data_IF_584201445356
#
_entry.id   IF_584201445356
#
_cell.length_a   1.000
_cell.length_b   1.000
_cell.length_c   1.000
_cell.angle_alpha   90.00
_cell.angle_beta   90.00
_cell.angle_gamma   90.00
#
_symmetry.space_group_name_H-M   'P 1'
#
loop_
_entity.id
_entity.type
_entity.pdbx_description
1 polymer ?
#
# COMPACT_ATOMS: atom_id res chain seq x y z
N UNK A 1 -33.66 11.35 -49.04
CA UNK A 1 -33.85 10.15 -48.26
C UNK A 1 -32.14 9.48 -47.76
N UNK A 2 -31.04 10.20 -48.08
CA UNK A 2 -29.66 9.73 -47.82
C UNK A 2 -29.16 10.28 -46.44
N UNK A 3 -29.58 10.98 -45.83
CA UNK A 3 -29.10 12.07 -44.45
C UNK A 3 -29.70 11.50 -43.05
N UNK A 4 -30.61 10.78 -43.16
CA UNK A 4 -31.25 9.46 -42.19
C UNK A 4 -30.33 8.56 -41.74
N UNK A 5 -29.46 7.84 -42.49
CA UNK A 5 -28.44 6.80 -42.23
C UNK A 5 -27.50 8.02 -41.47
N UNK A 6 -26.74 8.65 -41.85
CA UNK A 6 -25.81 9.49 -41.32
C UNK A 6 -25.52 10.24 -40.15
N UNK A 7 -27.07 10.17 -39.95
CA UNK A 7 -27.17 11.31 -37.91
C UNK A 7 -27.55 9.88 -37.55
N UNK A 8 -28.26 8.76 -37.60
CA UNK A 8 -28.30 7.71 -36.83
C UNK A 8 -26.59 7.26 -36.35
N UNK A 9 -25.64 6.87 -36.96
CA UNK A 9 -24.57 6.99 -37.13
C UNK A 9 -23.80 7.19 -36.44
N UNK A 10 -23.97 8.71 -36.29
CA UNK A 10 -23.09 10.07 -35.57
C UNK A 10 -23.76 9.78 -34.20
N UNK A 11 -25.31 9.73 -33.86
CA UNK A 11 -25.66 9.45 -32.62
C UNK A 11 -25.14 7.86 -31.91
N UNK A 12 -24.95 6.66 -32.59
CA UNK A 12 -24.68 5.80 -32.08
C UNK A 12 -22.58 5.98 -31.70
N UNK A 13 -22.00 6.84 -32.47
CA UNK A 13 -20.54 7.08 -32.20
C UNK A 13 -20.90 7.87 -30.81
N UNK A 14 -21.52 9.08 -30.97
CA UNK A 14 -21.64 9.57 -29.54
C UNK A 14 -21.89 9.30 -28.12
N UNK A 15 -22.82 8.36 -28.12
CA UNK A 15 -23.23 7.06 -27.44
C UNK A 15 -22.10 6.10 -27.24
N UNK A 16 -21.51 5.57 -28.09
CA UNK A 16 -20.29 4.94 -27.62
C UNK A 16 -18.94 5.31 -27.40
N UNK A 17 -18.63 6.45 -27.70
CA UNK A 17 -17.83 7.33 -27.33
C UNK A 17 -18.12 7.94 -25.56
N UNK A 18 -19.18 8.27 -25.63
CA UNK A 18 -19.91 8.37 -23.93
C UNK A 18 -19.32 7.08 -23.27
N UNK A 19 -19.57 5.86 -23.74
CA UNK A 19 -19.37 4.54 -22.84
C UNK A 19 -17.48 4.62 -22.50
N UNK A 20 -17.16 4.75 -23.48
CA UNK A 20 -15.81 4.31 -23.64
C UNK A 20 -15.10 5.36 -22.74
N UNK A 21 -15.01 6.67 -22.63
CA UNK A 21 -14.89 7.54 -22.02
C UNK A 21 -15.26 7.16 -19.64
N UNK A 22 -16.40 6.78 -20.27
CA UNK A 22 -17.18 6.85 -18.69
C UNK A 22 -16.18 5.53 -18.13
N UNK A 23 -16.05 4.28 -18.87
CA UNK A 23 -15.48 3.20 -18.47
C UNK A 23 -13.82 3.35 -18.12
N UNK A 24 -13.24 4.28 -19.17
CA UNK A 24 -11.46 4.64 -18.81
C UNK A 24 -11.74 5.14 -16.86
N UNK A 25 -12.47 6.41 -17.49
CA UNK A 25 -12.81 7.20 -16.31
C UNK A 25 -12.65 6.34 -15.41
N UNK A 26 -13.83 5.07 -14.51
CA UNK A 26 -14.05 4.03 -14.18
C UNK A 26 -12.89 3.38 -13.43
N UNK A 27 -12.42 2.79 -14.52
CA UNK A 27 -10.75 2.16 -14.54
C UNK A 27 -10.03 2.37 -13.92
N UNK A 28 -9.44 4.06 -14.52
CA UNK A 28 -8.23 4.68 -13.81
C UNK A 28 -8.51 4.85 -12.26
N UNK A 29 -10.10 5.49 -11.66
CA UNK A 29 -10.59 5.21 -10.46
C UNK A 29 -10.33 4.12 -9.60
N UNK A 30 -10.47 3.10 -10.41
CA UNK A 30 -10.21 1.81 -9.56
C UNK A 30 -8.86 1.56 -9.48
N UNK A 31 -7.64 1.77 -10.24
CA UNK A 31 -6.38 1.38 -10.33
C UNK A 31 -5.74 2.80 -9.00
N UNK A 32 -6.52 3.70 -9.09
CA UNK A 32 -6.00 4.39 -7.76
C UNK A 32 -6.17 4.31 -6.60
N UNK A 33 -7.28 3.77 -6.34
CA UNK A 33 -8.17 3.33 -5.08
C UNK A 33 -7.07 1.92 -4.83
N UNK A 34 -6.75 1.55 -5.49
CA UNK A 34 -6.05 0.18 -5.44
C UNK A 34 -4.11 0.50 -5.10
N UNK A 35 -4.24 1.72 -5.49
CA UNK A 35 -2.69 2.79 -4.98
C UNK A 35 -2.89 3.28 -3.86
N UNK A 36 -3.75 4.06 -3.91
CA UNK A 36 -4.22 4.41 -2.61
C UNK A 36 -3.92 3.47 -0.90
N UNK A 37 -4.69 1.92 -1.46
CA UNK A 37 -5.16 1.06 -0.14
C UNK A 37 -3.28 0.31 -0.26
N UNK A 38 -2.58 0.05 -1.71
CA UNK A 38 -1.34 -0.02 -0.86
C UNK A 38 -0.66 0.88 -0.42
N UNK A 39 -0.39 2.01 -0.69
CA UNK A 39 0.20 3.21 0.12
C UNK A 39 -0.15 3.12 1.77
N UNK A 40 -1.98 2.63 2.07
CA UNK A 40 -2.25 2.91 3.13
C UNK A 40 -1.76 1.19 4.00
N UNK A 41 -1.27 0.47 3.56
CA UNK A 41 -0.98 -0.66 3.56
C UNK A 41 0.52 -0.92 3.79
N UNK A 42 1.25 0.24 3.61
CA UNK A 42 2.88 0.58 3.41
C UNK A 42 3.13 1.67 4.17
N UNK A 43 1.57 2.03 4.84
CA UNK A 43 2.30 3.02 5.71
C UNK A 43 2.83 2.75 7.16
N UNK A 44 3.66 3.12 7.93
CA UNK A 44 4.58 2.39 8.99
C UNK A 44 3.53 2.71 9.93
N UNK A 45 2.68 4.18 9.99
CA UNK A 45 2.04 4.46 11.09
C UNK A 45 0.42 3.38 11.45
N UNK A 46 -0.01 3.02 9.99
CA UNK A 46 -1.32 1.98 10.75
C UNK A 46 -0.91 0.74 10.76
N UNK A 47 0.73 -0.07 10.51
CA UNK A 47 1.48 -1.05 11.01
C UNK A 47 1.34 -1.03 12.42
N UNK A 48 1.72 0.20 12.98
CA UNK A 48 1.94 0.18 14.37
C UNK A 48 0.46 -0.10 14.91
N UNK A 49 -0.51 1.18 14.63
CA UNK A 49 -1.68 1.28 15.24
C UNK A 49 -2.56 -0.48 14.91
N UNK A 50 -2.10 -0.97 14.47
CA UNK A 50 -2.82 -2.37 14.02
C UNK A 50 -1.80 -3.62 15.34
N UNK A 51 -1.20 -3.31 15.88
CA UNK A 51 -0.28 -3.80 17.13
C UNK A 51 1.03 -4.27 16.53
N UNK A 52 1.42 -3.43 15.31
CA UNK A 52 2.99 -4.19 14.63
C UNK A 52 3.73 -3.56 15.67
N UNK A 53 4.62 -3.86 15.38
CA UNK A 53 6.60 -3.05 16.15
C UNK A 53 7.45 -3.12 15.19
N UNK A 54 8.35 -1.80 15.48
CA UNK A 54 9.19 -1.71 14.52
C UNK A 54 10.74 -1.81 15.42
N UNK A 55 11.61 -3.19 15.03
CA UNK A 55 12.88 -2.45 15.85
C UNK A 55 13.67 -2.36 15.09
N UNK A 56 14.81 -1.52 16.06
CA UNK A 56 15.72 -0.99 15.44
C UNK A 56 16.99 -1.26 15.84
N UNK A 57 18.07 -1.78 15.47
CA UNK A 57 19.44 -2.05 16.53
C UNK A 57 20.43 -0.64 16.01
N UNK A 58 21.27 0.18 16.75
CA UNK A 58 21.93 1.47 16.26
C UNK A 58 21.11 2.10 15.63
N UNK A 59 19.82 2.54 15.49
CA UNK A 59 19.38 3.20 14.42
C UNK A 59 18.88 2.92 13.57
N UNK A 60 18.97 1.44 13.21
CA UNK A 60 18.90 0.47 11.55
C UNK A 60 17.47 -0.24 11.98
N UNK A 61 16.84 -0.08 10.85
CA UNK A 61 15.20 -1.13 11.32
C UNK A 61 16.15 -2.91 10.85
N UNK A 62 15.65 -3.55 11.84
CA UNK A 62 16.13 -4.85 11.54
C UNK A 62 14.99 -5.40 10.42
N UNK A 63 15.82 -6.42 9.28
CA UNK A 63 14.63 -7.22 8.77
C UNK A 63 15.05 -8.44 8.77
N UNK A 64 16.55 -9.26 9.50
CA UNK A 64 16.14 -10.44 9.80
C UNK A 64 17.40 -10.49 11.12
N UNK A 65 16.66 -12.05 11.46
CA UNK A 65 17.17 -12.38 12.90
C UNK A 65 18.62 -12.19 12.90
N UNK A 66 19.33 -12.23 11.57
CA UNK A 66 20.75 -12.35 11.14
C UNK A 66 22.16 -11.01 11.54
N UNK A 67 20.91 -10.39 11.42
CA UNK A 67 21.25 -8.53 11.97
C UNK A 67 21.21 -8.63 13.48
N UNK A 68 21.25 -9.50 13.89
CA UNK A 68 21.03 -9.15 15.58
C UNK A 68 21.96 -10.33 16.14
N UNK A 69 22.22 -9.84 17.43
CA UNK A 69 23.12 -10.82 18.33
C UNK A 69 22.81 -10.55 19.76
N UNK A 70 22.66 -11.65 20.84
CA UNK A 70 22.73 -11.66 22.48
C UNK A 70 23.33 -10.42 22.73
N UNK A 71 23.38 -9.87 24.17
CA UNK A 71 23.35 -8.85 24.56
C UNK A 71 23.30 -7.61 23.86
N UNK A 72 22.68 -7.22 23.30
CA UNK A 72 22.40 -6.51 22.28
C UNK A 72 21.40 -5.08 22.31
N UNK A 73 21.57 -3.98 22.29
CA UNK A 73 20.32 -3.11 23.01
C UNK A 73 19.64 -2.61 21.54
N UNK A 74 18.93 -2.48 21.55
CA UNK A 74 17.89 -2.78 20.88
C UNK A 74 16.42 -1.59 21.07
N UNK A 75 16.12 -0.82 20.09
CA UNK A 75 14.86 0.03 20.33
C UNK A 75 13.46 -0.55 19.69
N UNK A 76 12.69 -0.78 20.30
CA UNK A 76 11.63 -0.95 19.30
C UNK A 76 10.57 0.05 19.67
N UNK A 77 9.92 0.60 18.74
CA UNK A 77 8.85 1.83 17.97
C UNK A 77 7.62 1.12 17.85
N UNK A 78 6.70 1.50 19.10
CA UNK A 78 5.31 1.21 19.10
C UNK A 78 5.07 2.45 18.54
N UNK A 79 3.58 2.65 18.55
CA UNK A 79 2.27 3.69 18.21
C UNK A 79 2.55 4.71 18.88
N UNK A 80 3.11 4.54 20.31
CA UNK A 80 2.76 5.87 21.26
C UNK A 80 4.48 6.05 21.65
N UNK A 81 5.16 5.26 21.58
CA UNK A 81 6.37 5.61 22.12
C UNK A 81 7.83 4.64 21.53
N UNK A 82 8.56 4.65 22.52
CA UNK A 82 9.99 3.94 22.33
C UNK A 82 9.92 2.76 23.48
N UNK A 83 10.65 2.24 23.12
CA UNK A 83 10.89 0.86 24.21
C UNK A 83 12.39 0.74 24.13
N UNK A 84 13.39 0.61 25.08
CA UNK A 84 14.51 -0.01 25.34
C UNK A 84 14.54 -1.04 25.68
N UNK A 85 15.78 -2.12 24.60
CA UNK A 85 15.60 -3.72 25.28
C UNK A 85 16.64 -4.27 25.39
N UNK A 86 17.44 -5.18 25.80
CA UNK A 86 18.29 -5.88 25.45
C UNK A 86 18.15 -7.33 24.99
N UNK A 87 18.43 -7.80 24.15
CA UNK A 87 18.48 -9.17 23.13
C UNK A 87 18.65 -10.33 24.43
N UNK A 88 17.99 -10.91 25.10
CA UNK A 88 18.23 -12.21 25.78
C UNK A 88 19.00 -13.74 24.61
N UNK A 89 17.91 -13.52 23.91
CA UNK A 89 18.21 -15.31 23.22
C UNK A 89 17.78 -15.05 21.59
N UNK A 90 18.03 -15.34 21.06
CA UNK A 90 17.45 -15.57 19.55
C UNK A 90 17.33 -16.78 18.65
N UNK A 91 16.34 -17.09 18.35
CA UNK A 91 15.27 -18.09 17.97
C UNK A 91 15.19 -17.94 16.57
N UNK A 92 15.65 -19.04 15.88
CA UNK A 92 15.31 -19.26 14.60
C UNK A 92 13.95 -20.28 14.27
N UNK A 93 13.35 -19.75 12.97
CA UNK A 93 12.18 -20.17 12.94
C UNK A 93 12.75 -21.63 12.47
N UNK A 94 12.35 -23.03 12.62
CA UNK A 94 12.13 -23.92 11.43
C UNK A 94 11.80 -23.79 10.25
#
# INVERSE_FOLDING_TARGET
NTTKPLRLDLEKLIVSLSHFSKNILQQSKTELSHIERQIALANPENLLKRGFSITKVNGKIVKSIHELSPNTEIVTQLMDGNVHSTILNIKENE
#
